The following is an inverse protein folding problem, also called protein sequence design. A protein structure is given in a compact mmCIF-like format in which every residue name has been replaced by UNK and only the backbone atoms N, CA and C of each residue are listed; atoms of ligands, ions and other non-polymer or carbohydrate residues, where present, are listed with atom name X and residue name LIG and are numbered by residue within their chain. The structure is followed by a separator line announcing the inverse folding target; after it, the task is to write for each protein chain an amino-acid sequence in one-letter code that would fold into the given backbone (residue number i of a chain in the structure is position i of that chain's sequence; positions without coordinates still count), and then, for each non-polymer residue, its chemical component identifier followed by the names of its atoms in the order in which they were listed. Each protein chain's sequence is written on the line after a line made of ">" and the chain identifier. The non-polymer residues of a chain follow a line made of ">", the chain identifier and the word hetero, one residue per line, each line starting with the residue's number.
data_IF_464610266703
#
_entry.id   IF_464610266703
#
_cell.length_a   1.000
_cell.length_b   1.000
_cell.length_c   1.000
_cell.angle_alpha   90.00
_cell.angle_beta   90.00
_cell.angle_gamma   90.00
#
_symmetry.space_group_name_H-M   'P 1'
#
loop_
_entity.id
_entity.type
_entity.pdbx_description
1 polymer ?
#
# COMPACT_ATOMS: atom_id res chain seq x y z
N UNK A 1 41.51 -36.95 -34.12
CA UNK A 1 42.37 -36.42 -35.13
C UNK A 1 43.08 -35.17 -35.16
N UNK A 2 44.06 -35.11 -33.72
CA UNK A 2 45.32 -34.97 -34.36
C UNK A 2 45.52 -33.43 -34.74
N UNK A 3 47.03 -32.94 -34.00
CA UNK A 3 48.28 -33.35 -33.92
C UNK A 3 48.58 -32.04 -32.97
N UNK A 4 48.80 -31.52 -31.27
CA UNK A 4 50.75 -31.86 -31.06
C UNK A 4 51.28 -31.08 -31.38
N UNK A 5 52.73 -30.64 -31.11
CA UNK A 5 53.83 -30.00 -31.13
C UNK A 5 54.58 -29.30 -30.44
N UNK A 6 54.85 -30.09 -29.50
CA UNK A 6 56.35 -29.82 -28.28
C UNK A 6 57.73 -29.55 -28.82
N UNK A 7 58.48 -28.58 -28.03
CA UNK A 7 59.86 -28.85 -28.26
C UNK A 7 60.37 -27.38 -27.25
N UNK A 8 60.95 -28.51 -25.97
CA UNK A 8 62.41 -27.72 -25.32
C UNK A 8 63.72 -28.83 -26.07
N UNK A 9 65.01 -28.46 -24.98
CA UNK A 9 65.69 -27.62 -25.34
C UNK A 9 67.28 -28.14 -25.84
N UNK A 10 68.63 -28.12 -25.70
CA UNK A 10 69.20 -27.99 -24.30
C UNK A 10 70.23 -27.45 -23.68
N UNK A 11 70.80 -26.72 -22.66
CA UNK A 11 72.14 -27.16 -21.62
C UNK A 11 73.30 -26.61 -22.80
N UNK A 12 74.17 -26.00 -21.76
CA UNK A 12 75.64 -25.81 -21.05
C UNK A 12 75.91 -25.49 -19.66
N UNK A 13 76.55 -26.39 -19.53
CA UNK A 13 77.70 -26.83 -18.29
C UNK A 13 78.54 -25.54 -18.13
N UNK A 14 79.19 -26.17 -16.60
CA UNK A 14 80.92 -26.36 -16.21
C UNK A 14 81.17 -24.89 -15.64
N UNK A 15 81.92 -25.06 -14.48
CA UNK A 15 82.50 -26.56 -13.39
C UNK A 15 83.50 -26.04 -13.03
N UNK A 16 83.76 -27.18 -11.81
CA UNK A 16 84.96 -27.14 -10.98
C UNK A 16 85.29 -26.44 -10.13
N UNK A 17 85.88 -26.74 -8.89
CA UNK A 17 86.38 -27.41 -7.71
C UNK A 17 87.28 -26.50 -6.59
N UNK A 18 87.25 -27.82 -5.38
CA UNK A 18 88.71 -27.71 -4.51
C UNK A 18 88.89 -26.65 -4.02
N UNK A 19 89.28 -26.35 -2.54
CA UNK A 19 89.33 -27.84 -1.30
C UNK A 19 89.99 -26.82 -0.76
N UNK A 20 89.69 -27.38 0.73
CA UNK A 20 90.62 -27.43 2.24
C UNK A 20 91.43 -26.10 2.49
N UNK A 21 91.34 -26.17 3.99
CA UNK A 21 91.98 -25.38 5.06
C UNK A 21 91.59 -24.91 6.09
N UNK A 22 91.80 -25.89 6.66
CA UNK A 22 91.41 -26.08 8.66
C UNK A 22 92.39 -25.06 9.41
N UNK A 23 91.46 -24.09 10.45
CA UNK A 23 92.57 -23.79 11.98
C UNK A 23 91.35 -23.91 12.72
N UNK A 24 92.02 -24.17 14.33
CA UNK A 24 91.19 -24.76 15.19
C UNK A 24 91.40 -23.07 16.21
N UNK A 25 90.57 -22.48 16.91
CA UNK A 25 90.66 -22.18 18.42
C UNK A 25 89.34 -21.77 18.88
N UNK A 26 89.21 -21.75 20.38
CA UNK A 26 87.46 -21.74 21.22
C UNK A 26 87.10 -20.52 22.02
N UNK A 27 86.27 -19.69 21.46
CA UNK A 27 85.69 -19.47 22.81
C UNK A 27 84.15 -19.02 22.78
N UNK A 28 83.29 -18.92 24.19
CA UNK A 28 82.96 -18.38 25.03
C UNK A 28 81.68 -17.92 24.18
N UNK A 29 80.63 -18.48 24.57
CA UNK A 29 78.98 -18.21 25.24
C UNK A 29 78.50 -16.89 24.49
N UNK A 30 77.81 -16.63 24.06
CA UNK A 30 76.50 -15.88 24.27
C UNK A 30 75.01 -16.36 23.80
N UNK A 31 74.47 -16.91 24.91
CA UNK A 31 72.89 -17.05 24.96
C UNK A 31 72.15 -15.66 25.00
N UNK A 32 72.12 -15.06 24.07
CA UNK A 32 71.02 -14.26 23.73
C UNK A 32 70.16 -13.77 22.44
N UNK A 33 70.24 -14.66 21.77
CA UNK A 33 69.58 -14.50 20.09
C UNK A 33 68.37 -14.90 20.32
N UNK A 34 67.56 -15.87 21.15
CA UNK A 34 65.94 -16.61 21.16
C UNK A 34 64.77 -15.78 21.62
N UNK A 35 65.16 -14.22 22.86
CA UNK A 35 64.40 -13.58 23.10
C UNK A 35 64.22 -12.89 22.70
N UNK A 36 64.56 -12.50 21.61
CA UNK A 36 64.33 -11.07 20.61
C UNK A 36 63.41 -11.52 18.98
N UNK A 37 63.42 -12.88 19.27
CA UNK A 37 62.38 -13.43 17.51
C UNK A 37 61.14 -13.59 18.25
N UNK A 38 60.77 -13.96 19.51
CA UNK A 38 59.22 -14.54 20.06
C UNK A 38 58.87 -12.95 20.30
N UNK A 39 59.68 -12.10 20.67
CA UNK A 39 58.82 -10.69 20.94
C UNK A 39 58.21 -10.07 19.43
N UNK A 40 59.11 -10.05 18.83
CA UNK A 40 58.56 -9.35 16.91
C UNK A 40 57.27 -10.13 16.83
N UNK A 41 57.36 -11.62 16.78
CA UNK A 41 55.78 -12.07 16.44
C UNK A 41 54.75 -12.17 17.39
N UNK A 42 55.05 -11.79 17.98
CA UNK A 42 53.74 -11.54 19.20
C UNK A 42 53.66 -9.87 19.46
N UNK A 43 54.47 -9.27 19.36
CA UNK A 43 54.84 -7.51 19.45
C UNK A 43 54.03 -6.90 18.14
N UNK A 44 54.25 -7.41 16.71
CA UNK A 44 53.95 -6.77 15.64
C UNK A 44 52.81 -7.17 15.35
N UNK A 45 51.87 -8.35 15.31
CA UNK A 45 50.03 -8.19 15.49
C UNK A 45 49.56 -8.01 16.53
N UNK A 46 50.19 -7.96 17.81
CA UNK A 46 49.52 -7.01 18.52
C UNK A 46 49.48 -5.26 18.28
N UNK A 47 50.71 -4.80 17.54
CA UNK A 47 50.71 -3.67 17.34
C UNK A 47 49.88 -2.84 16.16
N UNK A 48 49.54 -4.18 15.28
CA UNK A 48 48.35 -4.09 13.98
C UNK A 48 47.43 -4.08 14.77
N UNK A 49 47.02 -4.83 15.48
CA UNK A 49 45.65 -4.95 16.20
C UNK A 49 45.04 -3.80 17.07
N UNK A 50 46.35 -3.05 17.54
CA UNK A 50 46.00 -1.83 18.28
C UNK A 50 45.68 -0.53 17.07
N UNK A 51 46.76 -0.64 16.30
CA UNK A 51 46.14 0.37 14.96
C UNK A 51 45.10 0.35 14.35
N UNK A 52 44.51 -1.19 13.90
CA UNK A 52 43.39 -1.96 13.64
C UNK A 52 41.80 -0.43 14.62
N UNK A 53 42.33 -0.89 15.84
CA UNK A 53 41.95 -0.63 16.96
C UNK A 53 41.62 0.94 16.82
N UNK A 54 42.73 1.93 16.82
CA UNK A 54 42.39 3.22 16.67
C UNK A 54 42.36 3.74 15.64
N UNK A 55 42.76 3.28 14.72
CA UNK A 55 41.38 3.55 12.70
C UNK A 55 39.84 3.62 13.35
N UNK A 56 39.70 2.28 13.79
CA UNK A 56 38.43 2.04 13.59
C UNK A 56 37.47 2.95 15.01
N UNK A 57 38.41 2.82 15.78
CA UNK A 57 38.10 4.29 16.55
C UNK A 57 37.57 5.70 16.45
N UNK A 58 38.98 6.51 15.47
CA UNK A 58 38.63 7.45 14.57
C UNK A 58 37.63 7.23 13.38
N UNK A 59 37.62 6.61 12.81
CA UNK A 59 36.33 5.97 11.91
C UNK A 59 35.10 6.09 12.99
N UNK A 60 34.74 5.63 13.73
CA UNK A 60 33.57 5.44 14.57
C UNK A 60 33.25 7.06 15.11
N UNK A 61 34.39 7.94 15.47
CA UNK A 61 34.67 9.36 16.16
C UNK A 61 33.93 10.42 14.82
N UNK A 62 34.68 10.07 13.80
CA UNK A 62 34.10 11.19 12.61
C UNK A 62 32.92 10.64 12.18
N UNK A 63 32.19 9.95 12.11
CA UNK A 63 30.50 8.92 12.08
C UNK A 63 29.72 9.65 12.86
N UNK A 64 30.38 9.49 14.19
CA UNK A 64 29.57 10.19 15.38
C UNK A 64 29.54 12.15 15.21
N UNK A 65 31.03 12.50 14.49
CA UNK A 65 31.28 14.17 14.52
C UNK A 65 30.07 14.34 13.08
N UNK A 66 29.99 13.70 12.34
CA UNK A 66 29.32 13.69 10.73
C UNK A 66 27.78 13.79 11.20
N UNK A 67 27.10 12.67 12.19
CA UNK A 67 25.82 12.44 12.18
C UNK A 67 25.48 13.84 13.62
N UNK A 68 25.97 13.99 14.25
CA UNK A 68 25.76 15.75 15.64
C UNK A 68 26.13 16.40 14.50
N UNK A 69 26.74 16.64 13.46
CA UNK A 69 26.85 18.48 12.39
C UNK A 69 25.49 18.05 11.52
N UNK A 70 25.36 16.97 11.39
CA UNK A 70 24.21 17.20 10.12
C UNK A 70 23.04 16.94 10.72
N UNK A 71 22.54 16.55 12.36
CA UNK A 71 21.33 16.61 13.31
C UNK A 71 21.33 18.09 13.25
N UNK A 72 22.34 19.03 13.86
CA UNK A 72 22.73 20.45 13.32
C UNK A 72 22.15 21.27 12.73
N UNK A 73 22.44 21.10 11.18
CA UNK A 73 22.55 21.72 10.26
C UNK A 73 21.40 21.41 9.23
N UNK A 74 21.19 19.93 9.28
CA UNK A 74 19.99 20.04 8.19
C UNK A 74 18.77 19.10 9.06
N UNK A 75 18.59 19.11 10.48
CA UNK A 75 17.90 18.53 10.77
C UNK A 75 17.99 16.74 10.88
N UNK A 76 17.35 16.23 12.38
CA UNK A 76 17.26 14.59 12.11
C UNK A 76 16.67 13.88 10.83
N UNK A 77 15.62 14.66 9.93
CA UNK A 77 14.77 14.08 8.86
C UNK A 77 15.81 13.84 7.89
N UNK A 78 16.44 15.16 7.78
CA UNK A 78 17.14 15.43 6.55
C UNK A 78 18.61 14.68 6.54
N UNK A 79 19.11 14.63 7.66
CA UNK A 79 20.20 13.71 8.37
C UNK A 79 20.06 12.43 8.06
N UNK A 80 18.77 11.87 8.65
CA UNK A 80 18.76 10.75 8.74
C UNK A 80 18.62 10.32 7.16
N UNK A 81 17.78 11.00 6.42
CA UNK A 81 17.74 10.59 4.53
C UNK A 81 18.99 10.69 3.97
N UNK A 82 20.26 11.41 4.34
CA UNK A 82 21.30 11.33 3.44
C UNK A 82 21.95 10.18 3.84
N UNK A 83 22.27 10.00 5.60
CA UNK A 83 22.46 8.75 5.99
C UNK A 83 22.31 7.30 4.95
N UNK A 84 20.92 6.80 4.75
CA UNK A 84 20.57 6.22 3.93
C UNK A 84 20.98 6.21 2.92
N UNK A 85 21.91 6.82 2.24
CA UNK A 85 22.08 6.69 0.78
C UNK A 85 23.51 7.28 0.52
N UNK A 86 24.32 7.34 1.95
CA UNK A 86 25.38 7.33 1.69
C UNK A 86 26.23 5.65 2.27
N UNK A 87 26.24 4.85 1.07
CA UNK A 87 26.04 3.76 1.27
C UNK A 87 27.51 3.31 1.56
N UNK A 88 28.80 4.29 1.13
CA UNK A 88 30.24 3.95 1.61
C UNK A 88 30.52 4.73 2.85
N UNK A 89 29.43 4.98 3.28
CA UNK A 89 29.74 5.84 4.69
C UNK A 89 30.93 7.08 4.53
N UNK A 90 31.14 8.34 3.44
CA UNK A 90 32.27 8.72 3.23
C UNK A 90 31.45 10.47 3.44
N UNK A 91 30.66 10.24 3.63
CA UNK A 91 29.77 11.52 4.21
C UNK A 91 29.61 12.55 2.63
N UNK A 92 29.36 12.09 1.28
CA UNK A 92 28.80 12.76 0.36
C UNK A 92 28.15 11.77 -0.51
N UNK A 93 27.25 11.83 -1.39
CA UNK A 93 26.64 11.21 -2.11
C UNK A 93 26.65 10.88 -3.44
N UNK A 94 27.43 10.24 -3.48
CA UNK A 94 28.24 9.60 -5.25
C UNK A 94 26.89 9.77 -5.94
N UNK A 95 26.79 10.11 -7.71
CA UNK A 95 26.25 9.85 -8.40
C UNK A 95 25.81 8.47 -8.42
N UNK A 96 26.16 7.30 -8.34
CA UNK A 96 25.85 6.33 -8.26
C UNK A 96 24.68 6.16 -6.73
N UNK A 97 25.26 6.42 -5.88
CA UNK A 97 23.98 6.69 -4.20
C UNK A 97 23.04 7.35 -4.22
N UNK A 98 23.40 9.00 -5.09
CA UNK A 98 22.29 9.41 -5.56
C UNK A 98 20.99 9.14 -6.70
N UNK A 99 21.61 8.31 -7.61
CA UNK A 99 20.93 7.96 -8.62
C UNK A 99 19.50 7.09 -8.03
N UNK A 100 19.09 6.60 -7.20
CA UNK A 100 17.59 5.87 -6.87
C UNK A 100 17.06 7.34 -6.27
N UNK A 101 17.80 8.27 -5.90
CA UNK A 101 16.89 9.33 -5.43
C UNK A 101 16.42 10.31 -6.85
N UNK A 102 17.27 10.00 -7.39
CA UNK A 102 17.12 10.80 -8.98
C UNK A 102 16.31 9.96 -9.89
N UNK A 103 16.11 8.94 -9.55
CA UNK A 103 15.05 7.91 -10.41
C UNK A 103 13.86 8.48 -9.47
N UNK A 104 13.57 8.62 -8.48
CA UNK A 104 12.51 9.17 -7.47
C UNK A 104 12.07 10.36 -7.96
N UNK A 105 12.88 11.08 -8.04
CA UNK A 105 13.10 12.37 -8.15
C UNK A 105 12.24 13.36 -9.34
N UNK A 106 12.91 11.71 -10.81
CA UNK A 106 12.68 11.94 -12.03
C UNK A 106 11.22 11.82 -12.36
N UNK A 107 10.47 10.60 -11.17
CA UNK A 107 9.61 10.07 -11.54
C UNK A 107 8.03 10.35 -12.01
N UNK A 108 8.17 10.67 -13.43
CA UNK A 108 6.76 11.58 -14.19
C UNK A 108 6.05 11.07 -14.25
N UNK A 109 5.47 11.13 -13.27
CA UNK A 109 4.03 10.10 -13.41
C UNK A 109 2.86 10.86 -12.46
N UNK A 110 2.30 12.15 -12.79
CA UNK A 110 1.85 12.48 -11.89
C UNK A 110 0.45 12.31 -11.85
N UNK A 111 -0.23 12.50 -11.31
CA UNK A 111 -1.72 11.55 -10.35
C UNK A 111 -2.39 12.30 -12.02
N UNK A 112 -3.30 12.15 -12.27
CA UNK A 112 -3.91 12.15 -13.26
C UNK A 112 -5.19 12.73 -13.01
N UNK A 113 -5.42 14.11 -13.59
CA UNK A 113 -6.89 14.63 -13.35
C UNK A 113 -8.21 13.45 -14.17
N UNK A 114 -8.86 13.07 -13.92
CA UNK A 114 -9.56 12.11 -14.18
C UNK A 114 -11.09 12.78 -14.51
N UNK A 115 -11.42 13.43 -14.85
CA UNK A 115 -12.27 14.57 -15.17
C UNK A 115 -13.35 13.83 -16.60
N UNK A 116 -14.42 13.68 -15.85
CA UNK A 116 -15.78 12.83 -17.22
C UNK A 116 -16.70 13.87 -17.57
N UNK A 117 -17.02 14.08 -18.80
CA UNK A 117 -18.12 15.46 -19.20
C UNK A 117 -19.60 15.13 -18.59
N UNK A 118 -19.99 15.51 -18.16
CA UNK A 118 -21.71 15.36 -17.31
C UNK A 118 -22.66 15.54 -18.60
N UNK A 119 -23.18 14.50 -19.26
CA UNK A 119 -23.97 14.76 -20.01
C UNK A 119 -25.09 16.12 -19.88
N UNK A 120 -25.26 16.45 -21.19
CA UNK A 120 -26.51 18.19 -20.68
C UNK A 120 -27.75 17.40 -21.14
N UNK A 121 -27.86 16.70 -21.60
CA UNK A 121 -29.40 15.53 -21.66
C UNK A 121 -29.55 14.47 -20.35
N UNK A 122 -28.33 14.80 -19.14
CA UNK A 122 -28.57 13.55 -18.03
C UNK A 122 -28.66 14.34 -17.10
N UNK A 123 -28.42 13.09 -16.11
CA UNK A 123 -28.74 13.95 -14.54
C UNK A 123 -27.71 14.01 -13.74
N UNK A 124 -27.86 15.03 -13.19
CA UNK A 124 -26.54 15.07 -11.93
C UNK A 124 -26.85 14.43 -10.54
N UNK A 125 -25.73 14.15 -9.97
CA UNK A 125 -26.05 14.09 -8.47
C UNK A 125 -24.62 14.33 -8.01
N UNK A 126 -25.17 14.97 -6.46
CA UNK A 126 -23.90 15.24 -5.24
C UNK A 126 -24.17 14.48 -4.80
N UNK A 127 -22.40 14.21 -4.60
CA UNK A 127 -22.17 13.58 -3.43
C UNK A 127 -21.44 14.18 -2.53
N UNK A 128 -21.49 14.46 -1.17
CA UNK A 128 -20.88 14.31 0.37
C UNK A 128 -20.30 13.62 0.94
N UNK A 129 -18.59 14.08 0.76
CA UNK A 129 -17.60 13.24 1.52
C UNK A 129 -17.61 13.68 3.06
N UNK A 130 -17.63 12.59 3.40
CA UNK A 130 -17.69 12.97 5.04
C UNK A 130 -16.21 12.06 5.73
N UNK A 131 -15.45 12.86 6.13
CA UNK A 131 -14.21 12.60 6.52
C UNK A 131 -13.72 12.80 7.66
N UNK A 132 -13.23 11.96 8.64
CA UNK A 132 -12.50 12.33 10.19
C UNK A 132 -11.15 11.52 10.33
N UNK A 133 -10.12 12.33 10.42
CA UNK A 133 -8.53 11.53 10.21
C UNK A 133 -8.51 10.72 10.98
N UNK A 134 -7.49 10.16 10.60
CA UNK A 134 -6.59 8.96 11.27
C UNK A 134 -6.35 9.30 12.50
N UNK A 135 -6.36 8.22 14.11
CA UNK A 135 -6.32 8.16 15.21
C UNK A 135 -5.26 7.82 15.59
N UNK A 136 -4.13 8.25 15.43
CA UNK A 136 -2.60 8.02 15.73
C UNK A 136 -2.39 7.28 17.11
N UNK A 137 -3.38 7.31 18.03
CA UNK A 137 -2.86 6.27 18.81
C UNK A 137 -3.74 5.16 19.07
N UNK A 138 -4.59 4.60 17.94
CA UNK A 138 -4.70 3.44 17.87
C UNK A 138 -3.22 2.78 17.38
N UNK A 139 -2.69 3.36 16.83
CA UNK A 139 -1.27 2.39 16.44
C UNK A 139 -0.50 1.96 17.36
N UNK A 140 0.36 0.73 17.06
CA UNK A 140 0.43 -0.28 17.88
C UNK A 140 1.87 0.37 18.05
N UNK A 141 2.24 0.71 17.08
CA UNK A 141 3.59 1.44 16.85
C UNK A 141 4.13 3.13 17.85
N UNK A 142 2.98 3.37 17.57
CA UNK A 142 3.13 5.20 18.24
C UNK A 142 3.11 4.71 20.20
N UNK A 143 3.03 3.35 20.42
CA UNK A 143 3.22 3.53 21.75
C UNK A 143 5.01 3.49 21.91
N UNK A 144 5.58 3.53 21.15
CA UNK A 144 7.30 3.14 21.80
C UNK A 144 8.16 4.83 21.02
N UNK A 145 7.98 5.35 22.17
CA UNK A 145 8.36 6.65 21.38
C UNK A 145 10.06 6.60 21.74
N UNK A 146 11.11 5.52 21.96
CA UNK A 146 11.99 5.34 21.62
C UNK A 146 12.37 4.31 20.63
N UNK A 147 11.54 3.67 19.60
CA UNK A 147 11.74 3.66 17.76
C UNK A 147 12.48 3.79 17.33
N UNK A 148 13.47 4.09 16.93
CA UNK A 148 14.41 4.70 15.46
C UNK A 148 13.62 5.13 14.81
N UNK A 149 12.97 5.00 14.15
CA UNK A 149 12.07 5.45 13.50
C UNK A 149 12.00 7.46 12.81
N UNK A 150 12.83 7.88 12.22
CA UNK A 150 12.45 9.11 11.89
C UNK A 150 10.92 9.51 11.62
N UNK A 151 10.25 10.65 12.29
CA UNK A 151 8.95 10.89 12.10
C UNK A 151 8.56 11.20 10.40
N UNK A 152 9.17 11.23 10.00
CA UNK A 152 9.11 11.82 8.50
C UNK A 152 8.28 11.14 7.92
N UNK A 153 8.44 9.34 8.29
CA UNK A 153 7.67 8.36 7.21
C UNK A 153 6.33 8.55 7.62
N UNK A 154 5.99 8.82 8.46
CA UNK A 154 4.37 9.42 8.97
C UNK A 154 3.90 10.58 8.59
N UNK A 155 4.60 11.40 7.97
CA UNK A 155 4.43 12.42 7.63
C UNK A 155 2.80 12.85 6.61
N UNK A 156 2.84 11.78 5.83
CA UNK A 156 1.63 11.72 4.88
C UNK A 156 0.55 11.10 5.69
N UNK A 157 0.73 10.84 6.89
CA UNK A 157 -1.18 10.61 7.64
C UNK A 157 -0.90 11.58 8.81
N UNK A 158 0.17 12.27 9.24
CA UNK A 158 -0.10 13.25 10.08
C UNK A 158 -0.85 14.47 9.25
N UNK A 159 -0.55 14.48 7.94
CA UNK A 159 -1.01 15.83 7.21
C UNK A 159 -2.16 15.60 6.57
N UNK A 160 -2.78 14.19 6.30
CA UNK A 160 -3.90 13.93 5.78
C UNK A 160 -5.16 14.18 6.50
N UNK A 161 -5.56 15.67 7.12
CA UNK A 161 -6.47 15.76 7.90
C UNK A 161 -8.52 15.92 7.62
N UNK A 162 -8.12 16.48 6.24
CA UNK A 162 -9.20 17.06 5.12
C UNK A 162 -9.19 16.35 4.43
N UNK A 163 -10.60 15.73 3.18
CA UNK A 163 -10.88 15.08 2.01
C UNK A 163 -10.35 16.36 1.06
N UNK A 164 -10.27 16.07 0.14
CA UNK A 164 -9.53 16.61 -1.30
C UNK A 164 -10.51 17.69 -1.63
N UNK A 165 -12.05 17.20 -1.50
CA UNK A 165 -13.02 17.78 -1.88
C UNK A 165 -14.17 17.12 -1.02
N UNK A 166 -15.60 18.71 -0.18
CA UNK A 166 -16.20 18.04 0.58
C UNK A 166 -17.70 17.68 0.04
N UNK A 167 -17.87 18.22 -1.45
CA UNK A 167 -18.89 18.16 -2.50
C UNK A 167 -18.40 18.01 -3.78
N UNK A 168 -18.75 17.23 -4.16
CA UNK A 168 -18.88 16.72 -6.41
C UNK A 168 -19.93 16.19 -6.55
N UNK A 169 -19.71 16.65 -8.41
CA UNK A 169 -21.15 16.41 -8.81
C UNK A 169 -20.51 15.36 -10.22
N UNK A 170 -21.12 14.34 -10.32
CA UNK A 170 -20.92 13.34 -11.00
C UNK A 170 -22.54 12.92 -11.79
N UNK A 171 -21.99 12.41 -13.02
CA UNK A 171 -23.34 12.58 -14.00
C UNK A 171 -24.27 10.95 -13.47
N UNK A 172 -24.83 11.05 -13.37
CA UNK A 172 -25.60 9.58 -13.07
C UNK A 172 -25.47 8.79 -14.11
N UNK A 173 -25.35 8.41 -15.32
CA UNK A 173 -24.56 7.59 -16.50
C UNK A 173 -23.08 7.36 -15.91
N UNK A 174 -22.77 8.02 -15.24
CA UNK A 174 -20.97 7.76 -14.88
C UNK A 174 -21.10 6.04 -13.67
N UNK A 175 -22.34 6.03 -13.06
CA UNK A 175 -22.28 4.49 -11.91
C UNK A 175 -22.90 3.60 -13.02
N UNK A 176 -22.80 3.24 -14.53
CA UNK A 176 -23.49 2.23 -14.59
C UNK A 176 -22.55 1.01 -14.37
N UNK A 177 -21.23 1.49 -14.49
CA UNK A 177 -20.39 0.03 -13.77
C UNK A 177 -21.24 -0.69 -12.81
N UNK A 178 -21.60 0.05 -12.07
CA UNK A 178 -22.54 -0.75 -10.94
C UNK A 178 -23.52 -1.67 -11.44
N UNK A 179 -24.45 -1.40 -12.46
CA UNK A 179 -25.20 -2.35 -13.10
C UNK A 179 -24.85 -3.65 -13.15
N UNK A 180 -25.84 -4.69 -12.80
CA UNK A 180 -25.44 -6.26 -12.91
C UNK A 180 -25.20 -6.93 -14.36
N UNK A 181 -24.89 -7.61 -14.65
CA UNK A 181 -24.75 -8.30 -15.98
C UNK A 181 -26.15 -8.77 -16.20
N UNK A 182 -26.89 -9.13 -17.54
CA UNK A 182 -28.02 -9.84 -17.85
C UNK A 182 -28.14 -10.95 -17.09
N UNK A 183 -27.57 -11.70 -16.74
CA UNK A 183 -27.25 -12.75 -16.03
C UNK A 183 -27.21 -12.91 -14.49
N UNK A 184 -26.92 -11.65 -14.11
CA UNK A 184 -27.40 -11.40 -12.40
C UNK A 184 -28.18 -10.77 -11.83
N UNK A 185 -29.25 -10.25 -12.88
CA UNK A 185 -30.66 -9.76 -12.75
C UNK A 185 -31.58 -10.94 -12.20
N UNK A 186 -30.99 -12.14 -12.70
CA UNK A 186 -32.03 -13.82 -12.78
C UNK A 186 -31.72 -14.38 -10.94
N UNK A 187 -30.79 -13.69 -10.25
CA UNK A 187 -30.77 -14.31 -9.06
C UNK A 187 -30.06 -13.26 -7.67
N UNK A 188 -30.74 -12.95 -6.89
CA UNK A 188 -30.54 -11.85 -6.01
C UNK A 188 -29.78 -12.65 -5.09
N UNK A 189 -28.66 -11.97 -4.36
CA UNK A 189 -26.89 -12.27 -4.13
C UNK A 189 -26.32 -12.85 -4.89
N UNK A 190 -27.03 -13.02 -5.94
CA UNK A 190 -25.69 -13.61 -7.08
C UNK A 190 -24.23 -12.48 -7.49
N UNK A 191 -23.51 -12.54 -6.42
CA UNK A 191 -22.43 -11.73 -6.49
C UNK A 191 -21.33 -11.80 -8.14
N UNK A 192 -21.32 -10.03 -8.79
CA UNK A 192 -20.34 -10.16 -9.94
C UNK A 192 -19.10 -9.16 -9.77
N UNK A 193 -18.34 -9.29 -10.33
CA UNK A 193 -17.24 -8.50 -10.56
C UNK A 193 -17.52 -6.98 -11.00
N UNK A 194 -17.73 -5.70 -10.68
CA UNK A 194 -17.73 -4.70 -11.08
C UNK A 194 -16.19 -4.28 -11.93
N UNK A 195 -14.95 -4.54 -10.28
CA UNK A 195 -13.89 -4.83 -11.24
C UNK A 195 -12.66 -5.94 -10.96
N UNK A 196 -12.77 -6.73 -12.03
CA UNK A 196 -11.85 -8.09 -11.90
C UNK A 196 -10.20 -7.81 -11.37
N UNK A 197 -9.90 -8.89 -10.65
CA UNK A 197 -8.24 -8.88 -9.74
C UNK A 197 -7.80 -8.54 -11.42
N UNK A 198 -6.26 -7.87 -11.14
CA UNK A 198 -5.38 -7.91 -12.22
C UNK A 198 -3.78 -8.40 -11.97
N UNK A 199 -3.90 -9.57 -10.44
CA UNK A 199 -2.73 -10.21 -10.43
C UNK A 199 -3.18 -11.48 -11.00
N UNK A 200 -1.35 -11.85 -11.21
CA UNK A 200 -1.24 -12.87 -12.19
C UNK A 200 -1.28 -14.23 -10.99
N UNK A 201 -1.67 -15.35 -11.01
CA UNK A 201 -1.37 -16.88 -10.04
C UNK A 201 0.24 -16.73 -9.70
N UNK A 202 0.87 -16.00 -10.55
CA UNK A 202 2.53 -16.34 -10.72
C UNK A 202 3.29 -15.12 -9.96
N UNK A 203 2.32 -14.14 -9.59
CA UNK A 203 3.54 -12.66 -9.51
C UNK A 203 2.74 -12.37 -7.85
N UNK A 204 1.33 -12.98 -7.28
CA UNK A 204 0.66 -12.58 -6.62
C UNK A 204 0.48 -11.40 -5.70
N UNK A 205 1.36 -10.23 -6.07
CA UNK A 205 1.71 -8.49 -5.66
C UNK A 205 2.14 -7.54 -6.29
N UNK A 206 1.69 -6.79 -6.29
CA UNK A 206 2.17 -5.84 -7.26
C UNK A 206 3.39 -4.51 -5.83
N UNK A 207 4.54 -4.42 -6.88
CA UNK A 207 5.73 -3.46 -6.07
C UNK A 207 5.22 -2.36 -4.77
N UNK A 208 5.34 -2.27 -3.83
CA UNK A 208 5.22 -1.46 -3.21
C UNK A 208 6.03 -0.03 -3.21
N UNK A 209 7.24 0.25 -4.20
CA UNK A 209 7.91 1.18 -4.22
C UNK A 209 6.71 1.95 -5.53
N UNK A 210 5.84 2.02 -5.40
CA UNK A 210 4.64 3.27 -6.27
C UNK A 210 4.65 4.46 -5.61
N UNK A 211 3.95 5.75 -5.95
CA UNK A 211 3.65 7.17 -5.76
C UNK A 211 2.50 6.88 -6.04
N UNK A 212 2.61 7.37 -7.27
CA UNK A 212 1.38 7.75 -8.20
C UNK A 212 0.44 6.72 -9.08
N UNK A 213 -0.76 6.25 -8.75
CA UNK A 213 -2.10 5.53 -9.18
C UNK A 213 -1.53 5.36 -10.77
N UNK A 214 -1.71 4.18 -11.10
CA UNK A 214 -1.58 3.98 -12.75
C UNK A 214 -2.99 4.64 -13.14
N UNK A 215 -2.60 5.22 -14.75
CA UNK A 215 -3.80 5.41 -15.18
C UNK A 215 -4.98 4.52 -15.73
N UNK A 216 -5.77 4.79 -14.88
CA UNK A 216 -7.01 4.26 -14.97
C UNK A 216 -8.06 4.35 -16.27
N UNK A 217 -8.97 3.53 -16.74
CA UNK A 217 -9.72 3.30 -17.78
C UNK A 217 -11.15 2.64 -17.62
N UNK A 218 -11.92 3.02 -18.47
CA UNK A 218 -13.21 2.31 -18.43
C UNK A 218 -14.19 2.34 -17.18
N UNK A 219 -14.36 1.00 -16.72
CA UNK A 219 -14.81 1.22 -15.21
C UNK A 219 -14.13 1.32 -13.79
N UNK A 220 -12.81 1.47 -13.96
CA UNK A 220 -12.01 1.64 -13.03
C UNK A 220 -12.18 3.42 -12.59
N UNK A 221 -12.84 4.26 -13.82
CA UNK A 221 -13.01 5.73 -13.76
C UNK A 221 -14.08 6.22 -12.65
N UNK A 222 -14.78 5.81 -12.43
CA UNK A 222 -15.52 5.85 -11.08
C UNK A 222 -15.52 5.53 -10.24
N UNK A 223 -14.72 4.84 -9.80
CA UNK A 223 -13.93 3.99 -8.55
C UNK A 223 -12.98 4.74 -8.61
N UNK A 224 -11.96 5.56 -9.30
CA UNK A 224 -10.83 6.53 -9.14
C UNK A 224 -11.50 7.86 -8.46
N UNK A 225 -12.22 8.43 -9.48
CA UNK A 225 -13.06 9.98 -8.85
C UNK A 225 -13.72 9.90 -7.62
N UNK A 226 -14.69 8.88 -7.51
CA UNK A 226 -15.00 9.03 -6.08
C UNK A 226 -14.37 8.82 -4.62
N UNK A 227 -13.08 7.81 -4.99
CA UNK A 227 -11.70 7.88 -4.06
C UNK A 227 -11.14 8.67 -4.07
N UNK A 228 -11.31 9.56 -4.91
CA UNK A 228 -10.15 10.91 -5.57
C UNK A 228 -10.66 11.91 -4.34
N UNK A 229 -11.95 12.37 -4.02
CA UNK A 229 -12.50 12.63 -2.85
C UNK A 229 -11.88 12.88 -2.12
N UNK A 230 -11.72 11.66 -1.49
CA UNK A 230 -10.42 11.38 0.05
C UNK A 230 -9.32 12.12 -0.15
N UNK A 231 -8.30 11.18 -0.98
CA UNK A 231 -7.19 11.65 -1.13
C UNK A 231 -6.55 11.73 -3.02
N UNK A 232 -5.68 12.40 -3.19
CA UNK A 232 -5.36 12.48 -4.81
C UNK A 232 -4.55 10.99 -4.99
N UNK A 233 -4.40 10.35 -4.52
CA UNK A 233 -3.83 9.33 -5.07
C UNK A 233 -4.40 8.21 -4.22
N UNK A 234 -5.52 7.80 -5.16
CA UNK A 234 -6.06 6.59 -4.80
C UNK A 234 -5.89 4.91 -5.97
N UNK A 235 -5.49 3.92 -5.38
CA UNK A 235 -5.10 3.00 -6.36
C UNK A 235 -5.94 2.21 -6.22
N UNK A 236 -7.42 2.14 -7.46
CA UNK A 236 -8.14 0.65 -7.29
C UNK A 236 -7.68 -0.39 -7.16
N UNK A 237 -6.74 -0.84 -7.82
CA UNK A 237 -5.77 -2.00 -7.32
C UNK A 237 -4.75 -1.92 -6.34
N UNK A 238 -5.45 -2.67 -5.04
CA UNK A 238 -4.02 -2.99 -4.22
C UNK A 238 -3.36 -3.57 -4.45
N UNK A 239 -1.98 -3.67 -3.48
CA UNK A 239 -0.67 -4.46 -4.09
C UNK A 239 -1.10 -5.79 -4.10
N UNK A 240 -2.11 -6.25 -3.17
CA UNK A 240 -2.07 -7.63 -2.83
C UNK A 240 -3.61 -8.16 -2.82
N UNK A 241 -3.66 -9.84 -3.03
CA UNK A 241 -5.04 -10.59 -2.92
C UNK A 241 -5.58 -9.95 -1.58
N UNK A 242 -7.44 -9.89 -1.62
CA UNK A 242 -8.22 -9.94 -2.59
C UNK A 242 -7.95 -8.32 -3.32
N UNK A 243 -8.54 -8.35 -4.60
CA UNK A 243 -8.18 -6.85 -5.48
C UNK A 243 -9.86 -6.93 -6.46
N UNK A 244 -9.89 -5.49 -6.54
CA UNK A 244 -10.90 -5.26 -7.65
C UNK A 244 -12.10 -4.48 -6.43
N UNK A 245 -13.22 -4.77 -6.99
CA UNK A 245 -14.84 -4.60 -6.90
C UNK A 245 -15.70 -5.79 -7.15
N UNK A 246 -16.59 -6.14 -6.24
CA UNK A 246 -17.36 -7.03 -6.36
C UNK A 246 -18.82 -6.35 -6.10
N UNK A 247 -19.68 -6.87 -6.39
CA UNK A 247 -21.40 -6.07 -6.43
C UNK A 247 -22.19 -7.37 -6.46
N UNK A 248 -23.71 -7.16 -5.77
CA UNK A 248 -24.54 -8.13 -5.78
C UNK A 248 -26.05 -7.61 -6.04
N UNK A 249 -27.03 -7.50 -6.54
CA UNK A 249 -28.69 -6.89 -6.62
C UNK A 249 -28.93 -7.91 -5.15
N UNK A 250 -29.47 -6.79 -4.21
CA UNK A 250 -30.05 -6.89 -3.08
C UNK A 250 -31.47 -6.64 -3.08
N UNK A 251 -31.94 -5.54 -4.06
CA UNK A 251 -33.24 -6.05 -4.33
C UNK A 251 -33.25 -5.24 -5.76
N UNK A 252 -34.79 -5.65 -6.22
CA UNK A 252 -35.16 -5.03 -7.89
C UNK A 252 -37.04 -4.95 -7.80
N UNK A 253 -36.90 -4.17 -8.65
CA UNK A 253 -38.32 -3.68 -9.27
C UNK A 253 -38.24 -3.62 -10.73
N UNK A 254 -39.76 -3.26 -11.50
CA UNK A 254 -39.20 -2.94 -12.83
C UNK A 254 -38.50 -1.38 -13.50
N UNK A 255 -38.32 -0.35 -12.42
CA UNK A 255 -37.69 0.70 -12.48
C UNK A 255 -36.52 0.72 -11.73
N UNK A 256 -36.23 0.06 -10.90
CA UNK A 256 -35.07 0.76 -10.07
C UNK A 256 -34.88 -0.99 -9.60
N UNK A 257 -32.74 -0.68 -9.35
CA UNK A 257 -32.16 -1.82 -8.75
C UNK A 257 -31.28 -1.31 -7.53
N UNK A 258 -31.05 -1.80 -6.26
CA UNK A 258 -30.75 -1.65 -5.25
C UNK A 258 -29.19 -2.59 -5.22
N UNK A 259 -27.96 -2.02 -5.67
CA UNK A 259 -26.93 -2.79 -6.05
C UNK A 259 -25.76 -2.87 -4.76
N UNK A 260 -25.74 -3.36 -3.73
CA UNK A 260 -24.88 -3.42 -2.68
C UNK A 260 -23.59 -4.19 -3.45
N UNK A 261 -22.58 -3.22 -2.62
CA UNK A 261 -21.28 -3.56 -3.31
C UNK A 261 -20.09 -3.68 -2.37
N UNK A 262 -18.71 -4.40 -2.26
CA UNK A 262 -17.59 -4.10 -1.61
C UNK A 262 -16.63 -3.95 -2.25
N UNK A 263 -15.62 -3.06 -2.57
CA UNK A 263 -14.24 -2.21 -2.95
C UNK A 263 -13.06 -2.62 -2.13
N UNK A 264 -12.16 -3.02 -2.47
CA UNK A 264 -10.40 -3.33 -1.89
C UNK A 264 -9.98 -2.00 -3.04
N UNK A 265 -9.54 -1.16 -2.32
CA UNK A 265 -8.75 -0.25 -3.10
C UNK A 265 -7.28 0.37 -1.81
N UNK A 266 -6.46 0.70 -2.13
CA UNK A 266 -5.29 1.38 -0.61
C UNK A 266 -4.76 2.74 -1.27
N UNK A 267 -4.53 4.11 -0.73
CA UNK A 267 -4.22 4.77 -1.12
C UNK A 267 -2.54 5.42 -0.64
N UNK A 268 -1.64 6.27 -1.50
CA UNK A 268 -0.61 6.51 -0.93
C UNK A 268 -0.09 7.61 -0.70
N UNK A 269 0.05 7.67 0.81
CA UNK A 269 0.08 9.02 1.30
C UNK A 269 1.49 9.77 1.08
N UNK A 270 2.90 9.47 0.92
CA UNK A 270 4.04 10.05 1.08
C UNK A 270 4.32 10.42 -0.99
N UNK A 271 5.02 11.73 -0.53
CA UNK A 271 5.38 12.20 -1.65
C UNK A 271 7.26 11.77 -1.62
N UNK A 272 7.65 11.67 -2.70
CA UNK A 272 9.39 11.55 -2.83
C UNK A 272 9.93 13.27 -1.99
N UNK A 273 10.62 12.92 -1.43
CA UNK A 273 11.74 11.96 -1.39
C UNK A 273 11.64 10.86 -0.15
N UNK A 274 10.53 11.46 0.36
CA UNK A 274 10.02 10.51 1.64
C UNK A 274 9.41 9.12 0.29
N UNK A 275 9.68 7.79 1.66
CA UNK A 275 9.33 6.55 1.36
C UNK A 275 7.72 6.24 1.33
N UNK A 276 7.49 5.33 0.17
CA UNK A 276 6.02 5.05 0.00
C UNK A 276 5.12 4.66 1.43
N UNK A 277 4.01 5.44 1.91
CA UNK A 277 3.21 5.36 2.88
C UNK A 277 1.97 4.51 2.04
N UNK A 278 1.98 3.10 2.16
CA UNK A 278 0.36 2.83 1.69
C UNK A 278 -0.64 2.80 3.38
N UNK A 279 -1.66 3.23 2.85
CA UNK A 279 -2.98 3.35 3.98
C UNK A 279 -3.94 2.19 2.96
N UNK A 280 -4.28 1.28 3.67
CA UNK A 280 -5.35 0.57 3.00
C UNK A 280 -6.63 0.26 4.14
N UNK A 281 -7.64 0.89 3.35
CA UNK A 281 -8.73 0.41 4.50
C UNK A 281 -9.40 -0.91 3.86
N UNK A 282 -9.50 -1.64 5.12
CA UNK A 282 -10.21 -3.02 5.28
C UNK A 282 -10.68 -3.41 3.92
N UNK A 283 -12.16 -2.61 4.04
CA UNK A 283 -12.80 -2.51 2.33
C UNK A 283 -13.37 -1.34 2.86
N UNK A 284 -13.62 -0.73 1.54
CA UNK A 284 -15.44 0.42 1.15
C UNK A 284 -16.50 -0.65 1.61
N UNK A 285 -17.68 -0.63 1.79
CA UNK A 285 -18.76 -1.11 1.35
C UNK A 285 -20.08 0.02 1.37
N UNK A 286 -20.87 -0.21 0.52
CA UNK A 286 -22.03 0.61 0.10
C UNK A 286 -23.06 -0.17 -0.48
N UNK A 287 -23.90 0.54 -0.62
CA UNK A 287 -25.19 0.48 -1.62
C UNK A 287 -25.18 1.62 -2.73
N UNK A 288 -25.91 1.45 -3.77
CA UNK A 288 -26.40 1.88 -4.37
C UNK A 288 -27.68 2.20 -5.01
N UNK A 289 -28.90 2.72 -5.10
CA UNK A 289 -30.01 2.71 -5.57
C UNK A 289 -30.46 3.61 -7.00
N UNK A 290 -30.29 2.43 -8.28
CA UNK A 290 -30.05 3.41 -9.62
C UNK A 290 -31.08 2.95 -10.59
N UNK A 291 -31.32 3.25 -11.65
CA UNK A 291 -32.72 2.95 -12.89
C UNK A 291 -31.73 1.83 -13.58
N UNK A 292 -32.28 0.72 -13.92
CA UNK A 292 -31.90 -0.20 -14.94
C UNK A 292 -31.03 -0.01 -16.16
N UNK A 293 -31.04 1.82 -16.35
CA UNK A 293 -30.25 1.93 -17.52
C UNK A 293 -29.29 2.73 -17.03
N UNK A 294 -29.46 3.12 -15.90
CA UNK A 294 -28.51 4.05 -15.11
C UNK A 294 -28.01 5.68 -15.44
N UNK A 295 -29.66 5.68 -15.77
CA UNK A 295 -30.24 7.11 -16.31
C UNK A 295 -30.16 8.34 -15.39
N UNK A 296 -30.81 7.22 -14.04
CA UNK A 296 -31.45 7.97 -12.58
C UNK A 296 -30.32 7.11 -11.44
N UNK A 297 -30.12 7.67 -10.97
CA UNK A 297 -29.61 7.37 -9.37
C UNK A 297 -30.27 8.05 -8.21
N UNK A 298 -30.80 7.12 -7.29
CA UNK A 298 -31.94 7.79 -6.17
C UNK A 298 -31.23 7.99 -5.02
N UNK A 299 -30.04 6.93 -4.45
CA UNK A 299 -29.32 6.87 -3.75
C UNK A 299 -27.80 6.16 -3.72
N UNK A 300 -26.44 6.53 -2.93
CA UNK A 300 -25.38 6.40 -2.77
C UNK A 300 -24.77 6.45 -1.79
N UNK A 301 -24.37 5.54 -1.49
CA UNK A 301 -23.54 5.31 -0.12
C UNK A 301 -22.19 4.65 -0.87
N UNK A 302 -21.29 5.16 0.20
CA UNK A 302 -19.99 4.54 -0.02
C UNK A 302 -18.80 4.71 1.33
N UNK A 303 -18.92 3.73 2.12
CA UNK A 303 -18.35 3.86 3.69
C UNK A 303 -17.43 2.71 3.92
N UNK A 304 -15.96 3.28 4.68
CA UNK A 304 -15.12 2.06 5.62
C UNK A 304 -16.17 1.67 7.23
N UNK A 305 -16.24 0.82 7.31
CA UNK A 305 -16.87 -0.04 8.46
C UNK A 305 -15.95 0.05 9.75
N UNK A 306 -16.42 0.70 10.73
CA UNK A 306 -16.19 1.39 12.27
C UNK A 306 -16.12 0.24 12.77
N UNK A 307 -17.15 -0.88 12.62
CA UNK A 307 -17.64 -2.27 13.53
C UNK A 307 -16.69 -3.27 13.32
N UNK A 308 -15.64 -2.92 12.75
CA UNK A 308 -15.11 -4.33 12.75
C UNK A 308 -13.74 -4.11 13.42
N UNK A 309 -12.81 -5.66 13.61
CA UNK A 309 -11.62 -5.51 13.89
C UNK A 309 -10.68 -5.25 13.63
N UNK A 310 -10.55 -4.66 12.21
CA UNK A 310 -9.79 -4.58 11.42
C UNK A 310 -10.29 -3.41 10.72
N UNK A 311 -9.62 -2.22 10.57
CA UNK A 311 -10.28 -1.04 9.81
C UNK A 311 -9.64 -0.24 8.57
N UNK A 312 -8.22 0.09 9.38
CA UNK A 312 -7.02 0.24 8.25
C UNK A 312 -5.92 -0.53 8.33
N UNK A 313 -5.47 -1.29 7.12
CA UNK A 313 -3.71 -1.60 7.48
C UNK A 313 -3.00 -0.68 6.90
N UNK A 314 -1.68 -0.36 7.39
CA UNK A 314 -0.93 0.61 6.70
C UNK A 314 0.34 0.04 6.50
N UNK A 315 1.21 -0.13 5.88
CA UNK A 315 2.84 -0.64 5.26
C UNK A 315 3.62 0.95 5.07
N UNK A 316 4.99 1.32 5.38
CA UNK A 316 5.38 2.10 4.83
C UNK A 316 7.03 1.32 4.76
N UNK A 317 7.81 1.88 3.75
CA UNK A 317 9.36 1.39 3.20
C UNK A 317 9.76 2.84 4.14
N UNK A 318 11.06 1.75 4.80
CA UNK A 318 11.59 2.55 5.69
C UNK A 318 13.22 2.71 5.16
N UNK A 319 12.95 2.24 3.97
CA UNK A 319 14.38 2.25 3.18
C UNK A 319 14.33 1.80 1.80
N UNK A 320 15.60 1.66 1.14
CA UNK A 320 15.76 0.75 -0.70
C UNK A 320 15.10 0.32 -0.87
N UNK A 321 15.62 -1.02 0.31
CA UNK A 321 14.73 -2.03 -0.28
C UNK A 321 13.64 -2.54 0.18
N UNK A 322 13.30 -4.02 -0.66
CA UNK A 322 11.85 -4.24 -0.40
C UNK A 322 11.64 -4.93 0.81
N UNK A 323 12.78 -5.44 1.94
CA UNK A 323 12.82 -6.08 3.16
C UNK A 323 12.05 -5.13 4.08
N UNK A 324 12.64 -4.01 4.35
CA UNK A 324 12.43 -2.42 5.28
C UNK A 324 11.28 -2.14 5.03
N UNK A 325 9.95 -2.78 5.17
CA UNK A 325 8.68 -3.09 5.42
C UNK A 325 8.32 -2.68 7.06
N UNK A 326 7.37 -1.40 6.99
CA UNK A 326 7.09 -1.72 8.55
C UNK A 326 5.40 -2.12 8.72
N UNK A 327 4.81 -2.62 9.71
CA UNK A 327 3.14 -2.73 9.18
C UNK A 327 2.89 -2.40 10.52
N UNK A 328 1.47 -1.86 10.24
CA UNK A 328 0.49 -1.36 11.50
C UNK A 328 -0.87 -1.51 11.21
N UNK A 329 -1.49 -1.48 11.83
CA UNK A 329 -2.74 -1.17 12.01
C UNK A 329 -3.71 -0.41 12.48
N UNK A 330 -4.80 0.42 12.43
CA UNK A 330 -5.28 1.61 13.46
C UNK A 330 -7.04 1.81 12.97
N UNK A 331 -6.80 2.83 12.97
CA UNK A 331 -8.32 3.16 12.82
C UNK A 331 -8.63 4.68 12.56
N UNK A 332 -9.60 4.81 11.35
CA UNK A 332 -10.35 6.04 11.05
C UNK A 332 -11.70 5.65 11.27
N UNK A 333 -11.92 6.60 11.91
CA UNK A 333 -13.40 7.37 12.52
C UNK A 333 -14.47 6.69 11.85
N UNK A 334 -14.32 7.72 10.85
CA UNK A 334 -15.24 8.06 9.23
C UNK A 334 -14.44 7.89 7.95
N UNK A 335 -14.93 7.29 7.06
CA UNK A 335 -14.37 7.66 5.57
C UNK A 335 -15.71 7.41 5.01
N UNK A 336 -16.69 8.36 4.46
CA UNK A 336 -17.92 8.03 3.77
C UNK A 336 -18.19 9.02 2.96
N UNK A 337 -18.96 8.83 1.80
CA UNK A 337 -19.97 9.64 0.71
C UNK A 337 -20.82 8.98 1.26
N UNK A 338 -21.37 9.97 0.35
CA UNK A 338 -23.27 10.18 0.76
C UNK A 338 -23.76 10.90 -0.26
N UNK A 339 -24.96 10.10 -1.15
CA UNK A 339 -25.72 11.29 -1.90
C UNK A 339 -26.43 12.32 -1.42
N UNK A 340 -26.38 13.34 -1.34
CA UNK A 340 -27.35 14.86 -0.52
C UNK A 340 -28.82 14.49 -0.99
N UNK A 341 -29.08 13.91 -2.21
CA UNK A 341 -30.14 14.46 -2.83
C UNK A 341 -30.21 12.81 -4.41
N UNK A 342 -31.61 12.06 -4.42
CA UNK A 342 -31.68 11.79 -5.95
C UNK A 342 -31.22 12.87 -6.77
N UNK A 343 -30.57 11.86 -8.01
CA UNK A 343 -30.03 12.94 -8.95
C UNK A 343 -31.06 13.64 -9.61
N UNK A 344 -30.88 14.58 -10.50
CA UNK A 344 -32.14 15.68 -10.68
C UNK A 344 -31.47 16.23 -12.17
N UNK A 345 -32.09 16.29 -13.24
CA UNK A 345 -31.74 16.82 -14.88
C UNK A 345 -30.64 18.02 -14.71
N UNK A 346 -29.80 17.64 -15.63
CA UNK A 346 -28.52 18.71 -15.46
C UNK A 346 -29.41 20.12 -15.89
N UNK A 347 -30.14 20.30 -16.95
CA UNK A 347 -30.87 20.99 -16.98
C UNK A 347 -32.91 21.43 -16.80
N UNK A 348 -32.61 22.43 -16.03
CA UNK A 348 -33.88 22.59 -15.80
C UNK A 348 -34.57 23.60 -16.32
N UNK A 349 -35.41 23.62 -17.23
CA UNK A 349 -36.17 24.22 -17.98
C UNK A 349 -37.41 24.97 -16.90
N UNK A 350 -37.67 26.39 -16.86
CA UNK A 350 -38.82 27.08 -16.47
C UNK A 350 -39.73 26.99 -17.20
N UNK A 351 -40.60 28.22 -16.73
CA UNK A 351 -42.07 28.38 -17.39
C UNK A 351 -41.82 29.43 -18.60
N UNK A 352 -41.21 30.55 -18.50
CA UNK A 352 -40.45 31.22 -18.98
C UNK A 352 -39.77 31.02 -20.25
N UNK A 353 -39.33 30.03 -20.08
CA UNK A 353 -38.49 29.60 -21.37
C UNK A 353 -36.89 29.23 -20.58
N UNK A 354 -36.48 30.37 -19.83
CA UNK A 354 -34.99 30.19 -19.19
C UNK A 354 -34.66 28.53 -18.72
N UNK A 355 -33.68 28.49 -18.16
CA UNK A 355 -33.19 27.11 -18.25
C UNK A 355 -31.91 27.64 -17.21
N UNK A 356 -32.28 26.69 -15.89
CA UNK A 356 -30.86 26.69 -14.50
C UNK A 356 -30.14 25.36 -15.66
N UNK A 357 -28.58 25.54 -15.33
CA UNK A 357 -27.72 24.17 -15.77
C UNK A 357 -27.12 24.40 -14.00
N UNK A 358 -27.02 23.20 -13.39
CA UNK A 358 -26.46 22.77 -12.36
C UNK A 358 -25.21 22.31 -12.38
N UNK A 359 -24.45 22.25 -13.19
CA UNK A 359 -23.31 22.43 -13.43
C UNK A 359 -22.46 23.58 -13.14
N UNK A 360 -23.27 24.87 -12.88
CA UNK A 360 -22.46 26.00 -13.04
C UNK A 360 -23.33 26.64 -11.69
N UNK A 361 -24.22 26.02 -10.99
CA UNK A 361 -24.37 26.23 -9.51
C UNK A 361 -23.44 25.24 -8.63
N UNK A 362 -23.55 26.63 -7.21
CA UNK A 362 -22.64 26.34 -6.07
C UNK A 362 -23.14 25.11 -5.42
N UNK A 363 -21.94 24.26 -5.24
CA UNK A 363 -22.71 23.39 -4.20
C UNK A 363 -23.18 23.60 -3.74
N UNK A 364 -23.88 22.92 -2.55
CA UNK A 364 -24.80 23.25 -1.20
C UNK A 364 -25.55 21.71 -1.01
N UNK A 365 -25.89 21.69 0.20
CA UNK A 365 -25.77 20.54 1.28
C UNK A 365 -27.68 20.00 1.08
N UNK A 366 -28.39 21.21 1.08
CA UNK A 366 -29.93 21.28 0.59
C UNK A 366 -29.84 21.06 -0.91
N UNK A 367 -30.28 20.31 -1.44
CA UNK A 367 -30.83 20.02 -3.02
C UNK A 367 -31.99 21.55 -3.02
N UNK A 368 -31.56 21.70 -4.36
CA UNK A 368 -32.02 22.89 -4.81
C UNK A 368 -33.38 22.48 -5.44
N UNK A 369 -33.71 21.63 -5.72
CA UNK A 369 -35.16 21.38 -6.35
C UNK A 369 -35.72 19.60 -6.03
N UNK A 370 -36.79 19.48 -5.23
CA UNK A 370 -37.20 18.57 -4.94
C UNK A 370 -38.40 17.88 -6.34
N UNK A 371 -37.99 16.64 -6.37
CA UNK A 371 -38.83 16.17 -7.41
C UNK A 371 -40.38 15.32 -6.48
N UNK A 372 -41.24 15.20 -6.23
CA UNK A 372 -42.50 14.96 -5.47
C UNK A 372 -41.86 12.89 -5.88
N UNK A 373 -42.20 12.87 -6.75
CA UNK A 373 -41.76 11.07 -7.50
C UNK A 373 -40.19 10.30 -6.56
N UNK A 374 -39.62 11.60 -6.05
CA UNK A 374 -38.77 10.88 -4.72
C UNK A 374 -38.77 10.80 -3.48
N UNK A 375 -40.33 11.44 -2.92
CA UNK A 375 -40.01 11.58 -1.70
C UNK A 375 -40.96 10.27 -1.19
N UNK A 376 -41.25 8.96 -1.60
CA UNK A 376 -41.81 8.03 -1.55
C UNK A 376 -41.32 6.65 -1.55
N UNK A 377 -40.63 5.81 -0.63
CA UNK A 377 -40.12 4.72 0.00
C UNK A 377 -39.97 3.82 -1.51
N UNK A 378 -39.35 2.99 -2.29
CA UNK A 378 -39.20 1.91 -3.50
C UNK A 378 -39.84 1.17 -2.63
N UNK A 379 -40.66 0.73 -3.55
CA UNK A 379 -41.65 -0.81 -3.40
C UNK A 379 -40.78 -1.80 -4.23
N UNK A 380 -40.09 -2.44 -3.72
CA UNK A 380 -39.20 -3.89 -4.13
C UNK A 380 -40.38 -5.20 -4.65
N UNK A 381 -40.16 -5.51 -5.58
CA UNK A 381 -40.57 -6.54 -6.47
C UNK A 381 -40.23 -7.85 -5.37
N UNK A 382 -38.84 -7.92 -5.28
CA UNK A 382 -37.67 -9.26 -4.91
C UNK A 382 -36.96 -8.17 -4.30
N UNK A 383 -36.57 -8.85 -2.97
CA UNK A 383 -35.78 -8.12 -1.72
C UNK A 383 -34.96 -9.46 -1.41
N UNK A 384 -33.85 -9.26 -0.48
CA UNK A 384 -32.97 -9.99 0.24
C UNK A 384 -32.14 -8.69 1.40
N UNK A 385 -32.33 -9.65 2.67
CA UNK A 385 -31.66 -8.39 3.59
C UNK A 385 -30.45 -8.20 3.30
N UNK A 386 -29.68 -7.03 3.46
CA UNK A 386 -28.47 -6.28 4.06
C UNK A 386 -27.44 -7.14 4.06
N UNK A 387 -27.48 -8.31 5.11
CA UNK A 387 -26.84 -9.29 5.70
C UNK A 387 -26.37 -9.91 4.68
N UNK A 388 -27.26 -11.18 4.12
CA UNK A 388 -27.49 -11.90 3.19
C UNK A 388 -26.63 -10.90 1.74
N UNK A 389 -26.75 -9.74 1.47
CA UNK A 389 -26.16 -9.56 0.10
C UNK A 389 -24.78 -9.02 0.68
N UNK A 390 -24.32 -8.67 1.73
CA UNK A 390 -22.80 -8.49 1.98
C UNK A 390 -22.33 -9.79 2.62
N UNK A 391 -22.92 -10.74 2.73
CA UNK A 391 -22.47 -12.08 3.16
C UNK A 391 -21.34 -12.82 1.58
N UNK A 392 -22.62 -12.76 0.49
CA UNK A 392 -22.48 -13.09 -0.86
C UNK A 392 -20.91 -12.40 -1.24
N UNK A 393 -20.84 -10.92 -0.81
CA UNK A 393 -19.55 -10.07 -1.21
C UNK A 393 -18.68 -10.74 -0.45
N UNK A 394 -18.87 -11.30 0.51
CA UNK A 394 -17.45 -11.62 1.63
C UNK A 394 -16.92 -12.95 0.83
N UNK A 395 -18.22 -13.84 0.43
CA UNK A 395 -17.59 -15.55 -0.04
C UNK A 395 -17.06 -15.32 -1.30
N UNK A 396 -17.39 -14.50 -1.83
CA UNK A 396 -16.92 -14.06 -3.72
C UNK A 396 -15.30 -13.51 -3.29
N UNK A 397 -15.09 -12.45 -2.76
CA UNK A 397 -13.54 -12.25 -2.48
C UNK A 397 -12.65 -13.27 -1.48
N UNK A 398 -13.63 -13.71 -0.36
CA UNK A 398 -13.09 -15.16 0.48
C UNK A 398 -13.61 -15.93 0.06
N UNK A 399 -12.98 -16.90 -0.95
CA UNK A 399 -14.04 -18.53 -0.82
C UNK A 399 -14.10 -19.39 0.41
N UNK A 400 -12.76 -19.35 1.12
CA UNK A 400 -13.20 -19.71 2.45
C UNK A 400 -14.09 -19.38 3.42
N UNK A 401 -14.70 -18.49 3.44
CA UNK A 401 -15.81 -18.01 4.16
C UNK A 401 -17.56 -18.86 3.70
N UNK A 402 -17.29 -19.49 2.81
CA UNK A 402 -18.22 -20.53 2.75
C UNK A 402 -18.46 -21.46 4.01
N UNK A 403 -17.34 -21.68 3.99
CA UNK A 403 -17.28 -22.80 5.82
C UNK A 403 -17.91 -21.85 7.04
N UNK A 404 -18.67 -22.31 7.68
CA UNK A 404 -19.70 -21.10 8.95
C UNK A 404 -18.44 -21.56 9.64
N UNK A 405 -18.44 -20.10 10.71
CA UNK A 405 -17.56 -20.09 11.74
C UNK A 405 -18.22 -20.39 12.80
N UNK A 406 -18.11 -20.90 13.63
CA UNK A 406 -18.21 -21.16 15.56
C UNK A 406 -17.34 -20.69 16.13
N UNK A 407 -17.74 -20.65 17.51
CA UNK A 407 -16.54 -20.26 18.41
C UNK A 407 -16.46 -22.14 19.25
N UNK A 408 -15.51 -22.22 19.59
CA UNK A 408 -15.30 -23.49 20.35
C UNK A 408 -16.23 -24.43 20.72
N UNK A 409 -16.92 -23.57 21.91
CA UNK A 409 -17.76 -23.88 22.51
C UNK A 409 -18.76 -24.37 21.23
N UNK A 410 -19.43 -24.01 20.98
CA UNK A 410 -20.34 -24.19 19.24
C UNK A 410 -19.55 -25.53 18.50
N UNK A 411 -18.44 -25.08 18.05
CA UNK A 411 -17.65 -26.52 17.16
C UNK A 411 -17.74 -27.56 17.76
N UNK A 412 -17.54 -27.80 18.97
CA UNK A 412 -17.66 -29.23 20.13
C UNK A 412 -18.97 -29.88 20.13
N UNK A 413 -19.85 -28.88 20.55
CA UNK A 413 -21.48 -29.34 20.42
C UNK A 413 -21.87 -29.62 19.12
N UNK A 414 -21.63 -28.82 18.02
CA UNK A 414 -21.92 -29.29 16.93
C UNK A 414 -21.26 -30.62 16.32
N UNK A 415 -20.19 -31.34 16.64
CA UNK A 415 -19.57 -31.96 16.42
C UNK A 415 -19.79 -33.59 16.95
N UNK A 416 -20.34 -33.12 18.12
CA UNK A 416 -20.81 -34.10 18.98
C UNK A 416 -22.37 -34.57 18.53
N UNK A 417 -23.16 -33.63 18.02
CA UNK A 417 -24.33 -33.80 17.20
C UNK A 417 -24.21 -34.56 16.14
N UNK A 418 -23.16 -34.13 15.27
CA UNK A 418 -23.14 -34.78 13.68
C UNK A 418 -22.09 -35.56 13.41
N UNK A 419 -21.84 -36.42 15.40
CA UNK A 419 -20.84 -37.40 15.50
C UNK A 419 -19.72 -37.18 14.11
N UNK A 420 -18.87 -36.19 14.59
CA UNK A 420 -17.44 -36.08 13.53
C UNK A 420 -16.67 -35.15 14.75
N UNK A 421 -15.72 -35.72 14.66
CA UNK A 421 -14.35 -35.24 15.24
C UNK A 421 -13.93 -33.56 15.16
N UNK A 422 -13.13 -33.32 15.73
CA UNK A 422 -12.58 -31.57 15.99
C UNK A 422 -11.62 -31.86 15.45
N UNK A 423 -11.43 -31.05 14.07
CA UNK A 423 -9.78 -30.88 13.38
C UNK A 423 -9.51 -29.38 13.72
N UNK A 424 -8.24 -28.81 14.40
CA UNK A 424 -8.24 -27.55 15.09
C UNK A 424 -6.64 -27.39 13.74
N UNK A 425 -6.96 -26.14 13.45
CA UNK A 425 -6.08 -25.77 13.12
C UNK A 425 -5.98 -23.75 13.21
N UNK A 426 -3.87 -23.51 13.88
CA UNK A 426 -3.78 -22.55 14.69
C UNK A 426 -3.27 -21.88 13.42
N UNK A 427 -3.65 -20.38 13.46
CA UNK A 427 -3.08 -19.55 12.20
C UNK A 427 -2.73 -18.25 13.20
N UNK A 428 -1.93 -17.49 12.78
CA UNK A 428 -1.52 -16.30 12.93
C UNK A 428 -1.92 -14.90 12.39
N UNK A 429 -3.11 -14.40 12.71
CA UNK A 429 -3.80 -13.68 11.54
C UNK A 429 -5.12 -13.85 11.82
N UNK A 430 -6.35 -12.65 12.02
CA UNK A 430 -7.40 -12.47 11.67
C UNK A 430 -7.93 -13.27 10.08
N UNK A 431 -8.84 -14.15 10.51
CA UNK A 431 -9.95 -14.62 9.35
C UNK A 431 -11.42 -13.45 8.70
N UNK A 432 -11.08 -12.44 9.38
CA UNK A 432 -12.47 -11.87 9.32
C UNK A 432 -12.45 -10.62 8.31
N UNK A 433 -11.04 -10.15 7.93
CA UNK A 433 -10.51 -9.11 6.80
C UNK A 433 -8.94 -9.01 6.64
N UNK A 434 -8.49 -10.10 5.78
CA UNK A 434 -7.33 -9.53 5.27
C UNK A 434 -6.81 -9.14 4.33
N UNK A 435 -6.48 -7.54 4.76
CA UNK A 435 -6.17 -7.06 3.61
C UNK A 435 -4.30 -6.99 3.72
N UNK A 436 -4.21 -8.66 4.03
CA UNK A 436 -2.60 -8.63 3.79
C UNK A 436 -2.15 -10.57 4.24
#
# INVERSE_FOLDING_TARGET
>A
MASEGKRDPPDKRGGGGDAAGTDHRPSVTTKRSTLRSCCFWVCAPAAVLLAALGVGMYLDYRRWVRKEVGMMTLGPDATSLFLAYDTNEDGYLSMEEFKPLLDRLQGNETSYPVDEEIDQAGEIIVLKTHFEPFVMQSMSKNKNPFGFLGNSNLQGLREWREPVRELASFGANHFAPFLPPPAAYSVLGAAYEIIPSTLTPFSGTLSSNRYFPPKVSNKEVILHRLLGLFHPRPFVHMRFAPQGAVATVRAENERWVDVVFRIHAEFQLNEPPLYPFWFTPAQFTGNIVLSRDASRVRHFHLYVPTNRSLNVDMEWLHGPGHENMEVDIGYIPRMELTSVAPSTPVLIYQEDGSYIDQREEELSEEPTIFLEEDSGDVRWNSEISMEEAMKSLEVKMYPFKTVPYYNFTEAFSRAEAENKLVHSILLWGALDDQSC
#
